data_IF_265279254531
#
_entry.id   IF_265279254531
#
_cell.length_a   1.000
_cell.length_b   1.000
_cell.length_c   1.000
_cell.angle_alpha   90.00
_cell.angle_beta   90.00
_cell.angle_gamma   90.00
#
_symmetry.space_group_name_H-M   'P 1'
#
loop_
_entity.id
_entity.type
_entity.pdbx_description
1 polymer ?
#
# COMPACT_ATOMS: atom_id res chain seq x y z
N UNK A 1 16.48 14.03 7.68
CA UNK A 1 15.63 13.78 7.93
C UNK A 1 14.17 13.79 7.44
N UNK A 2 13.61 12.28 7.44
CA UNK A 2 12.27 12.50 6.31
C UNK A 2 10.98 12.92 7.12
N UNK A 3 10.64 13.94 6.46
CA UNK A 3 8.87 14.80 6.79
C UNK A 3 8.19 13.50 6.71
N UNK A 4 7.91 13.32 8.17
CA UNK A 4 6.99 12.28 9.10
C UNK A 4 5.48 12.86 8.17
N UNK A 5 4.97 12.27 6.81
CA UNK A 5 3.92 12.66 6.52
C UNK A 5 3.08 12.06 7.06
N UNK A 6 1.71 12.03 7.74
CA UNK A 6 0.62 11.60 8.10
C UNK A 6 0.43 10.18 7.82
N UNK A 7 0.68 10.00 6.77
CA UNK A 7 0.15 8.41 6.06
C UNK A 7 1.08 7.71 6.39
N UNK A 8 2.54 8.06 6.75
CA UNK A 8 3.58 7.33 7.08
C UNK A 8 3.68 6.96 8.14
N UNK A 9 2.69 7.61 9.55
CA UNK A 9 2.45 6.92 10.21
C UNK A 9 1.70 6.33 10.84
N UNK A 10 0.61 6.68 9.96
CA UNK A 10 -0.75 5.48 9.72
C UNK A 10 -0.16 4.16 9.62
N UNK A 11 0.89 4.23 8.47
CA UNK A 11 0.85 3.11 7.81
C UNK A 11 2.18 1.82 8.86
N UNK A 12 3.11 3.06 9.37
CA UNK A 12 3.73 2.37 10.44
C UNK A 12 2.90 1.98 12.07
N UNK A 13 1.86 2.40 12.28
CA UNK A 13 0.97 1.59 12.61
C UNK A 13 0.29 0.26 12.91
N UNK A 14 -0.62 0.78 11.55
CA UNK A 14 -1.11 -0.27 10.69
C UNK A 14 -0.84 -1.43 10.69
N UNK A 15 0.48 -1.39 10.24
CA UNK A 15 1.67 -2.44 9.50
C UNK A 15 2.49 -2.74 10.71
N UNK A 16 2.89 -3.90 10.74
CA UNK A 16 4.19 -4.76 11.28
C UNK A 16 5.51 -5.08 10.07
N UNK A 17 6.38 -4.40 10.22
CA UNK A 17 7.33 -4.88 9.58
C UNK A 17 8.48 -5.69 9.66
N UNK A 18 8.88 -6.12 9.05
CA UNK A 18 10.19 -7.21 9.32
C UNK A 18 11.59 -6.02 9.38
N UNK A 19 12.57 -6.57 10.51
CA UNK A 19 13.96 -5.80 10.69
C UNK A 19 14.87 -6.38 9.58
N UNK A 20 14.50 -7.58 9.15
CA UNK A 20 15.21 -7.96 8.02
C UNK A 20 15.11 -7.47 6.46
N UNK A 21 16.30 -7.29 5.75
CA UNK A 21 16.14 -6.43 4.21
C UNK A 21 15.52 -7.88 3.35
N UNK A 22 14.80 -6.90 2.32
CA UNK A 22 14.55 -7.39 1.51
C UNK A 22 15.17 -8.13 0.73
N UNK A 23 14.98 -9.49 -0.12
CA UNK A 23 15.72 -9.87 -1.22
C UNK A 23 15.73 -9.41 -2.16
N UNK A 24 16.72 -9.25 -3.43
CA UNK A 24 15.99 -8.40 -4.78
C UNK A 24 15.86 -8.89 -5.29
N UNK A 25 15.33 -10.70 -5.50
CA UNK A 25 14.61 -11.38 -6.49
C UNK A 25 13.07 -10.77 -5.99
N UNK A 26 13.14 -11.17 -4.45
CA UNK A 26 11.78 -10.73 -4.31
C UNK A 26 11.54 -8.96 -4.22
N UNK A 27 11.82 -7.92 -4.14
CA UNK A 27 12.11 -6.68 -4.69
C UNK A 27 11.65 -6.68 -6.12
N UNK A 28 12.47 -7.33 -6.48
CA UNK A 28 12.30 -7.56 -8.56
C UNK A 28 10.93 -8.04 -9.17
N UNK A 29 10.42 -9.09 -8.12
CA UNK A 29 9.17 -9.79 -8.60
C UNK A 29 7.90 -9.11 -7.90
N UNK A 30 8.28 -8.12 -6.82
CA UNK A 30 7.41 -7.54 -6.25
C UNK A 30 6.80 -6.14 -7.19
N UNK A 31 7.97 -5.44 -7.75
CA UNK A 31 8.28 -4.56 -8.62
C UNK A 31 7.24 -4.81 -9.94
N UNK A 32 8.03 -5.61 -10.29
CA UNK A 32 6.92 -6.10 -11.58
C UNK A 32 5.48 -6.44 -11.18
N UNK A 33 5.27 -7.40 -10.29
CA UNK A 33 3.88 -7.51 -10.31
C UNK A 33 2.99 -5.94 -10.12
N UNK A 34 3.65 -5.09 -9.17
CA UNK A 34 3.25 -3.94 -9.16
C UNK A 34 2.67 -3.14 -10.24
N UNK A 35 4.26 -3.24 -11.20
CA UNK A 35 3.85 -2.41 -12.44
C UNK A 35 2.97 -2.73 -13.20
N UNK A 36 2.71 -4.16 -12.99
CA UNK A 36 1.48 -5.06 -14.06
C UNK A 36 -0.13 -4.78 -13.32
N UNK A 37 0.00 -4.44 -12.34
CA UNK A 37 -1.61 -3.89 -12.02
C UNK A 37 -2.11 -5.16 -10.65
N UNK A 38 -0.65 -6.24 -10.70
CA UNK A 38 -0.97 -7.71 -9.74
C UNK A 38 -1.43 -7.17 -8.52
N UNK A 39 -1.79 -7.59 -7.44
CA UNK A 39 -1.42 -7.99 -6.34
C UNK A 39 -0.47 -8.43 -5.75
N UNK A 40 0.73 -8.04 -4.73
CA UNK A 40 1.76 -7.89 -4.38
C UNK A 40 1.67 -8.77 -3.03
N UNK A 41 3.04 -9.70 -3.00
CA UNK A 41 3.09 -10.06 -2.07
C UNK A 41 3.64 -9.79 -0.71
N UNK A 42 2.66 -9.17 0.50
CA UNK A 42 3.38 -8.50 1.25
C UNK A 42 4.64 -9.12 2.26
N UNK A 43 4.12 -10.12 2.32
CA UNK A 43 5.14 -11.18 2.98
C UNK A 43 6.80 -10.85 2.56
N UNK A 44 6.78 -11.54 1.17
CA UNK A 44 7.82 -11.32 0.71
C UNK A 44 8.44 -9.81 0.94
N UNK A 45 7.74 -8.64 1.10
CA UNK A 45 8.06 -7.16 1.48
C UNK A 45 8.75 -7.02 2.87
N UNK A 46 8.22 -8.10 3.32
CA UNK A 46 8.39 -8.01 5.17
C UNK A 46 7.42 -7.23 5.95
N UNK A 47 6.26 -6.91 5.51
CA UNK A 47 5.28 -6.63 6.26
C UNK A 47 4.06 -7.29 6.22
N UNK A 48 3.33 -6.83 7.32
CA UNK A 48 1.91 -7.62 7.87
C UNK A 48 0.79 -6.60 8.16
N UNK A 49 -0.24 -6.86 7.95
CA UNK A 49 -1.37 -5.93 8.13
C UNK A 49 -1.96 -6.59 9.89
N UNK A 50 -1.85 -5.58 10.36
CA UNK A 50 -2.47 -5.95 11.85
C UNK A 50 -4.04 -5.17 11.68
N UNK A 51 -5.23 -6.00 11.45
CA UNK A 51 -6.54 -5.50 11.21
C UNK A 51 -6.91 -4.74 12.11
N UNK A 52 -6.91 -5.00 13.72
CA UNK A 52 -7.35 -4.49 14.98
C UNK A 52 -7.07 -3.05 14.98
N UNK A 53 -5.83 -2.60 14.15
CA UNK A 53 -5.37 -1.81 14.69
C UNK A 53 -5.96 -0.77 12.94
N UNK A 54 -6.09 -1.33 12.00
CA UNK A 54 -6.53 -0.64 10.84
C UNK A 54 -8.09 -0.16 10.86
N UNK A 55 -8.88 -1.16 11.99
CA UNK A 55 -10.13 -0.66 12.29
C UNK A 55 -10.02 0.64 13.31
N UNK A 56 -9.08 0.45 13.97
CA UNK A 56 -9.15 1.71 15.07
C UNK A 56 -9.30 3.14 13.99
N UNK A 57 -8.28 3.02 13.37
CA UNK A 57 -7.76 4.55 12.68
C UNK A 57 -8.84 4.36 11.33
N UNK A 58 -9.47 3.73 10.57
CA UNK A 58 -11.06 3.86 10.10
C UNK A 58 -12.19 3.97 10.80
N UNK A 59 -12.36 3.52 12.05
CA UNK A 59 -13.61 4.18 13.03
C UNK A 59 -13.08 5.57 13.30
N UNK A 60 -11.52 5.86 13.90
CA UNK A 60 -11.68 7.21 14.32
C UNK A 60 -11.75 8.16 13.02
N UNK A 61 -11.69 7.76 11.19
CA UNK A 61 -12.17 8.95 10.61
C UNK A 61 -13.47 8.64 10.23
N UNK A 62 -14.07 8.01 10.65
CA UNK A 62 -15.27 7.03 9.99
C UNK A 62 -16.28 8.43 11.31
N UNK A 63 -16.26 8.50 12.78
CA UNK A 63 -16.18 9.18 13.59
C UNK A 63 -16.21 11.11 13.41
N UNK A 64 -14.92 11.10 12.97
CA UNK A 64 -14.66 12.62 12.83
C UNK A 64 -15.18 13.15 11.75
N UNK A 65 -15.58 12.33 11.02
CA UNK A 65 -16.97 13.09 9.73
C UNK A 65 -18.01 12.86 10.65
N UNK A 66 -18.84 11.77 11.29
CA UNK A 66 -20.31 11.35 11.05
C UNK A 66 -20.61 12.06 12.31
N UNK A 67 -19.91 12.49 13.14
CA UNK A 67 -20.28 12.79 14.36
C UNK A 67 -20.74 14.77 14.51
N UNK A 68 -19.60 14.98 13.83
CA UNK A 68 -19.87 16.81 13.12
C UNK A 68 -21.24 16.57 12.54
N UNK A 69 -21.48 15.72 11.19
CA UNK A 69 -22.92 16.05 10.78
C UNK A 69 -23.49 15.99 11.05
N UNK A 70 -23.65 14.54 12.09
CA UNK A 70 -25.27 14.33 13.28
C UNK A 70 -25.16 15.32 13.95
N UNK A 71 -24.24 16.15 14.75
CA UNK A 71 -24.83 17.10 15.32
C UNK A 71 -24.69 18.53 14.89
N UNK A 72 -24.91 19.08 13.49
CA UNK A 72 -25.36 19.54 12.16
C UNK A 72 -26.87 19.15 11.78
N UNK A 73 -26.83 17.82 11.84
CA UNK A 73 -27.99 17.30 11.36
C UNK A 73 -29.23 17.02 12.30
N UNK A 74 -28.74 16.85 13.26
CA UNK A 74 -29.65 16.08 14.32
C UNK A 74 -31.00 16.74 14.82
N UNK A 75 -31.40 17.68 14.49
CA UNK A 75 -32.89 18.90 14.47
C UNK A 75 -33.55 18.99 13.05
N UNK A 76 -32.94 18.57 12.22
CA UNK A 76 -34.29 18.63 10.91
C UNK A 76 -34.12 16.67 11.08
N UNK A 77 -33.24 15.88 10.96
CA UNK A 77 -33.57 14.31 11.35
C UNK A 77 -34.87 13.97 12.33
N UNK A 78 -34.51 14.48 13.37
CA UNK A 78 -35.24 14.52 14.71
C UNK A 78 -36.88 14.62 14.14
N UNK A 79 -37.49 15.17 12.92
CA UNK A 79 -38.32 15.75 12.18
C UNK A 79 -38.46 14.71 11.09
N UNK A 80 -38.25 13.74 10.61
CA UNK A 80 -37.96 12.60 9.50
C UNK A 80 -38.82 11.60 9.90
N UNK A 81 -39.80 10.98 8.89
CA UNK A 81 -40.53 9.69 9.25
C UNK A 81 -39.48 8.65 9.39
N UNK A 82 -40.01 7.77 10.79
CA UNK A 82 -38.76 6.65 11.50
C UNK A 82 -38.25 6.10 10.13
N UNK A 83 -39.00 5.76 9.43
CA UNK A 83 -38.97 4.13 8.26
C UNK A 83 -38.12 4.96 7.28
N UNK A 84 -38.19 6.33 6.55
CA UNK A 84 -36.68 7.26 6.26
C UNK A 84 -35.46 6.99 7.08
N UNK A 85 -35.59 7.09 8.14
CA UNK A 85 -34.70 7.23 9.14
C UNK A 85 -33.96 5.95 9.23
N UNK A 86 -34.79 4.71 9.01
CA UNK A 86 -33.97 3.82 9.47
C UNK A 86 -33.25 2.86 7.87
N UNK A 87 -34.23 3.42 6.81
CA UNK A 87 -33.12 3.15 4.79
C UNK A 87 -32.26 4.20 5.09
N UNK A 88 -32.15 5.38 5.64
CA UNK A 88 -30.96 6.10 5.55
C UNK A 88 -29.70 5.80 6.47
N UNK A 89 -29.98 5.18 7.39
CA UNK A 89 -29.22 4.68 8.31
C UNK A 89 -28.54 3.20 7.73
N UNK A 90 -29.70 1.91 7.07
CA UNK A 90 -28.92 1.15 6.40
C UNK A 90 -27.96 1.42 5.35
N UNK A 91 -28.35 2.72 4.27
CA UNK A 91 -27.39 2.98 3.27
C UNK A 91 -26.21 3.25 3.60
N UNK A 92 -26.56 4.75 4.89
CA UNK A 92 -24.70 5.17 5.72
C UNK A 92 -23.68 3.93 6.14
N UNK A 93 -24.72 2.69 6.60
CA UNK A 93 -24.09 1.66 7.25
C UNK A 93 -23.12 0.83 6.27
N UNK A 94 -24.16 0.75 5.32
CA UNK A 94 -23.30 -0.21 4.13
C UNK A 94 -21.81 0.37 3.44
N UNK A 95 -22.55 1.39 3.15
CA UNK A 95 -21.18 2.85 2.67
C UNK A 95 -20.11 2.88 3.59
N UNK A 96 -20.11 2.41 5.10
CA UNK A 96 -19.21 2.49 5.56
C UNK A 96 -17.84 1.13 5.97
N UNK A 97 -18.90 0.09 5.77
CA UNK A 97 -18.30 -1.14 5.41
C UNK A 97 -17.93 -1.71 4.23
N UNK A 98 -18.36 -0.78 3.13
CA UNK A 98 -17.79 -0.75 1.55
C UNK A 98 -16.47 0.38 1.42
N UNK A 99 -16.51 1.30 2.03
CA UNK A 99 -15.30 2.15 2.26
C UNK A 99 -14.18 1.57 3.28
N UNK A 100 -14.56 0.42 4.00
CA UNK A 100 -13.10 -0.30 4.64
C UNK A 100 -12.54 -1.13 3.84
N UNK A 101 -13.36 -2.01 3.06
CA UNK A 101 -12.50 -2.50 2.14
C UNK A 101 -11.46 -1.64 1.16
N UNK A 102 -11.83 -0.24 0.65
CA UNK A 102 -11.14 0.50 0.04
C UNK A 102 -9.92 0.99 0.55
N UNK A 103 -10.39 1.64 2.02
CA UNK A 103 -9.34 1.71 2.48
C UNK A 103 -8.13 1.09 3.48
N UNK A 104 -8.67 -0.66 3.32
CA UNK A 104 -7.45 -1.67 3.24
C UNK A 104 -6.27 -1.73 2.13
N UNK A 105 -7.07 -1.58 0.76
CA UNK A 105 -6.79 -1.42 -0.23
C UNK A 105 -5.74 -0.45 0.07
N UNK A 106 -5.95 0.82 -0.21
CA UNK A 106 -5.17 2.00 0.03
C UNK A 106 -3.72 2.08 0.63
N UNK A 107 -4.29 1.47 2.24
CA UNK A 107 -3.20 1.30 3.02
C UNK A 107 -2.58 0.72 2.12
N UNK A 108 -3.01 -0.84 2.09
CA UNK A 108 -2.03 -1.79 1.36
C UNK A 108 -1.12 -1.47 0.40
N UNK A 109 -1.53 -0.79 -0.86
CA UNK A 109 -1.23 0.13 -1.91
C UNK A 109 0.26 1.30 -1.48
N UNK A 110 -0.16 1.65 -0.70
CA UNK A 110 0.56 2.78 0.31
C UNK A 110 1.63 2.16 0.50
N UNK A 111 1.76 1.24 1.13
CA UNK A 111 2.24 0.49 2.25
C UNK A 111 3.58 -0.36 1.24
N UNK A 112 2.86 -1.18 -0.03
CA UNK A 112 3.93 -1.61 -0.93
C UNK A 112 4.53 -0.62 -1.79
N UNK A 113 4.19 0.59 -2.15
CA UNK A 113 5.13 1.49 -2.74
C UNK A 113 6.00 2.24 -1.75
N UNK A 114 6.12 1.72 -0.80
CA UNK A 114 7.22 2.58 0.16
C UNK A 114 7.91 1.64 0.61
N UNK A 115 7.72 0.22 0.68
CA UNK A 115 8.56 -0.58 1.18
C UNK A 115 9.16 -1.25 -0.16
N UNK A 116 8.43 -1.43 -1.47
CA UNK A 116 9.52 -1.04 -2.88
C UNK A 116 10.81 -0.14 -2.40
N UNK A 117 10.24 1.70 -2.44
CA UNK A 117 11.33 2.50 -2.89
C UNK A 117 12.31 2.27 -1.83
N UNK A 118 11.71 1.76 -0.38
CA UNK A 118 13.05 1.47 0.50
C UNK A 118 14.15 0.53 0.14
N UNK A 119 13.66 -0.59 -0.03
CA UNK A 119 14.08 -1.82 -0.33
C UNK A 119 15.10 -1.54 -1.70
N UNK A 120 14.58 -1.00 -3.03
CA UNK A 120 15.04 -0.25 -3.87
C UNK A 120 15.88 0.59 -3.66
N UNK A 121 16.30 1.71 -2.53
CA UNK A 121 17.17 2.37 -2.31
C UNK A 121 18.37 1.82 -1.92
N UNK A 122 18.44 0.19 -1.13
CA UNK A 122 19.34 -0.51 -0.75
C UNK A 122 20.35 -1.19 -1.34
N UNK A 123 19.28 -1.78 -2.82
CA UNK A 123 19.72 -2.85 -4.00
C UNK A 123 20.02 -1.73 -4.74
N UNK A 124 20.10 -0.77 -5.01
CA UNK A 124 19.72 0.00 -6.39
C UNK A 124 20.23 1.52 -5.60
N UNK A 125 21.13 1.68 -5.19
CA UNK A 125 21.39 3.26 -4.59
C UNK A 125 21.69 4.40 -5.33
N UNK A 126 22.14 4.10 -6.35
CA UNK A 126 22.41 5.20 -7.65
C UNK A 126 21.23 5.37 -8.95
N UNK A 127 20.02 4.82 -8.74
CA UNK A 127 19.13 4.60 -9.52
C UNK A 127 18.01 4.52 -9.12
N UNK A 128 17.24 6.27 -9.03
CA UNK A 128 15.80 6.41 -8.72
C UNK A 128 14.85 5.20 -8.82
N UNK A 129 14.11 5.06 -8.13
CA UNK A 129 13.00 3.99 -7.91
C UNK A 129 12.27 4.68 -9.36
N UNK A 130 11.88 5.99 -9.56
CA UNK A 130 10.28 5.96 -10.09
C UNK A 130 10.82 6.10 -11.77
N UNK A 131 12.60 6.73 -11.82
CA UNK A 131 12.85 6.56 -12.93
C UNK A 131 13.10 5.27 -13.93
N UNK A 132 13.71 4.30 -13.01
CA UNK A 132 14.39 3.21 -13.09
C UNK A 132 13.29 1.59 -13.26
N UNK A 133 12.90 2.24 -12.42
CA UNK A 133 11.80 0.78 -12.24
C UNK A 133 11.09 0.25 -13.29
N UNK A 134 10.49 0.66 -14.58
CA UNK A 134 10.31 0.33 -15.37
C UNK A 134 11.00 -0.55 -16.06
N UNK A 135 12.51 -0.04 -16.25
CA UNK A 135 13.45 -0.52 -17.26
C UNK A 135 13.78 -1.43 -16.37
N UNK A 136 14.26 -1.15 -15.12
CA UNK A 136 14.83 -2.48 -14.69
C UNK A 136 13.93 -4.09 -14.62
N UNK A 137 12.10 -3.93 -14.33
CA UNK A 137 11.50 -5.14 -14.31
C UNK A 137 11.69 -5.57 -16.33
N UNK A 138 12.18 -5.11 -17.34
CA UNK A 138 12.42 -5.43 -18.05
C UNK A 138 13.45 -6.58 -18.74
N UNK A 139 14.34 -5.47 -17.66
CA UNK A 139 15.61 -6.36 -17.76
C UNK A 139 15.64 -7.79 -16.95
N UNK A 140 15.26 -7.45 -15.62
CA UNK A 140 14.45 -9.15 -15.05
C UNK A 140 13.95 -9.58 -15.40
N UNK A 141 12.74 -9.14 -16.08
CA UNK A 141 12.01 -10.40 -17.15
C UNK A 141 12.43 -10.75 -17.68
N UNK A 142 13.73 -10.43 -18.50
CA UNK A 142 14.48 -10.91 -19.76
C UNK A 142 15.36 -12.01 -19.30
N UNK A 143 16.05 -11.68 -17.71
CA UNK A 143 17.02 -12.33 -17.47
C UNK A 143 16.04 -13.70 -16.72
N UNK A 144 14.89 -13.52 -16.54
CA UNK A 144 14.14 -14.44 -16.03
C UNK A 144 14.09 -15.92 -17.51
N UNK A 145 13.57 -14.85 -18.26
CA UNK A 145 13.32 -15.87 -19.64
C UNK A 145 14.60 -16.72 -20.14
N UNK A 146 16.10 -16.18 -19.86
CA UNK A 146 17.46 -16.53 -20.21
C UNK A 146 17.80 -17.24 -19.32
N UNK A 147 16.88 -17.54 -17.94
CA UNK A 147 17.13 -18.52 -16.72
C UNK A 147 18.57 -18.27 -16.05
N UNK A 148 19.00 -16.57 -16.56
CA UNK A 148 19.80 -16.05 -15.38
C UNK A 148 20.00 -16.79 -13.66
N UNK A 149 21.00 -17.22 -13.44
CA UNK A 149 20.80 -17.77 -11.64
C UNK A 149 20.65 -16.86 -10.95
N UNK A 150 20.06 -17.39 -9.81
CA UNK A 150 20.02 -15.76 -8.93
C UNK A 150 21.62 -15.24 -8.45
N UNK A 151 22.66 -16.38 -8.70
CA UNK A 151 23.48 -15.48 -8.00
C UNK A 151 24.30 -14.23 -8.74
N UNK A 152 23.82 -14.51 -10.06
CA UNK A 152 24.50 -13.93 -11.10
C UNK A 152 23.30 -12.36 -11.92
N UNK A 153 21.99 -13.01 -10.92
CA UNK A 153 20.98 -12.02 -11.41
C UNK A 153 21.00 -10.28 -10.76
N UNK A 154 22.37 -9.89 -9.69
CA UNK A 154 22.26 -8.64 -9.75
C UNK A 154 23.46 -8.19 -10.74
N UNK A 155 24.28 -8.74 -10.68
CA UNK A 155 25.48 -8.43 -11.89
C UNK A 155 24.84 -7.99 -13.25
N UNK A 156 24.24 -9.02 -14.00
CA UNK A 156 23.34 -8.86 -15.29
C UNK A 156 22.25 -8.11 -14.99
N UNK A 157 21.66 -7.37 -14.10
CA UNK A 157 20.74 -6.16 -13.79
C UNK A 157 21.75 -4.92 -14.20
N UNK A 158 22.83 -4.76 -13.23
CA UNK A 158 23.47 -3.73 -13.58
C UNK A 158 24.33 -3.16 -14.67
N UNK A 159 24.82 -4.88 -15.20
CA UNK A 159 25.74 -4.76 -16.07
C UNK A 159 24.84 -3.92 -17.73
N UNK A 160 23.58 -4.55 -17.70
CA UNK A 160 22.47 -4.29 -18.64
C UNK A 160 21.94 -2.67 -18.83
N UNK A 161 22.36 -2.08 -17.48
CA UNK A 161 22.16 -0.92 -16.86
C UNK A 161 23.05 0.31 -16.84
N UNK A 162 24.08 -0.49 -16.92
CA UNK A 162 25.01 0.43 -17.40
C UNK A 162 25.87 0.45 -18.95
N UNK A 163 24.99 -0.33 -19.82
CA UNK A 163 24.59 0.08 -20.93
C UNK A 163 23.99 0.73 -21.52
N UNK A 164 22.66 1.37 -20.93
CA UNK A 164 21.54 2.03 -21.49
C UNK A 164 21.44 3.87 -21.25
#
# INVERSE_FOLDING_TARGET
>A
MREKNILSMILNFVYSKSKQPVLLKDLLVASTQQSNGMEVDSTRLGFRLRLTRAYFVYIALVLAVLVPISLLTHKPLAKIDPHISIIGAMIITALIFMGFNYFLAFLKNSMTKQSLQKAWSVHFPFFSYSEYQLKVNKIFEQAMREEVSKRDLQKYILERLATL
#
